data_IF_992633213806
#
_entry.id   IF_992633213806
#
_cell.length_a   1.000
_cell.length_b   1.000
_cell.length_c   1.000
_cell.angle_alpha   90.00
_cell.angle_beta   90.00
_cell.angle_gamma   90.00
#
_symmetry.space_group_name_H-M   'P 1'
#
loop_
_entity.id
_entity.type
_entity.pdbx_description
1 polymer ?
#
# COMPACT_ATOMS: atom_id res chain seq x y z
N UNK A 1 -10.30 16.41 41.60
CA UNK A 1 -10.53 16.29 40.36
C UNK A 1 -11.69 17.43 39.49
N UNK A 2 -11.23 18.35 38.76
CA UNK A 2 -11.95 19.67 38.13
C UNK A 2 -12.60 18.63 37.04
N UNK A 3 -14.11 18.72 37.68
CA UNK A 3 -15.14 18.71 36.87
C UNK A 3 -15.25 19.27 35.49
N UNK A 4 -14.56 19.36 34.05
CA UNK A 4 -14.74 19.93 33.10
C UNK A 4 -15.73 19.81 32.27
N UNK A 5 -16.57 19.96 32.60
CA UNK A 5 -17.91 19.62 32.10
C UNK A 5 -18.05 19.26 30.82
N UNK A 6 -17.32 18.28 30.60
CA UNK A 6 -17.44 17.91 29.21
C UNK A 6 -17.71 16.45 28.82
N UNK A 7 -17.75 15.82 30.17
CA UNK A 7 -17.61 14.21 30.43
C UNK A 7 -19.30 14.06 29.36
N UNK A 8 -19.34 13.05 28.61
CA UNK A 8 -20.46 12.88 27.45
C UNK A 8 -20.60 13.54 26.22
N UNK A 9 -19.82 14.38 25.80
CA UNK A 9 -19.49 14.64 24.84
C UNK A 9 -18.80 14.24 23.78
N UNK A 10 -18.93 14.28 22.51
CA UNK A 10 -18.34 13.28 21.45
C UNK A 10 -17.09 13.58 21.32
N UNK A 11 -16.19 14.71 21.55
CA UNK A 11 -15.48 15.62 21.63
C UNK A 11 -14.64 15.17 22.92
N UNK A 12 -15.32 14.53 24.05
CA UNK A 12 -14.37 14.35 25.10
C UNK A 12 -14.35 12.78 25.03
N UNK A 13 -15.13 11.96 23.71
CA UNK A 13 -14.82 10.71 23.38
C UNK A 13 -13.77 10.49 23.06
N UNK A 14 -13.60 11.60 21.73
CA UNK A 14 -12.67 11.18 20.74
C UNK A 14 -10.85 11.67 21.73
N UNK A 15 -10.89 12.50 22.46
CA UNK A 15 -9.92 12.92 23.19
C UNK A 15 -9.71 11.73 24.46
N UNK A 16 -11.01 10.67 25.01
CA UNK A 16 -10.25 9.75 25.85
C UNK A 16 -9.68 8.19 25.02
N UNK A 17 -10.84 8.32 23.48
CA UNK A 17 -10.20 7.07 22.67
C UNK A 17 -8.85 7.34 22.03
N UNK A 18 -8.34 8.46 21.70
CA UNK A 18 -7.09 9.10 21.26
C UNK A 18 -6.40 8.42 22.56
N UNK A 19 -6.23 9.03 23.62
CA UNK A 19 -5.36 8.62 24.94
C UNK A 19 -5.43 6.81 25.38
N UNK A 20 -6.29 6.59 25.12
CA UNK A 20 -6.70 5.00 25.77
C UNK A 20 -5.69 4.12 24.69
N UNK A 21 -6.18 4.27 23.24
CA UNK A 21 -5.37 3.85 22.46
C UNK A 21 -3.78 3.54 22.30
N UNK A 22 -3.47 4.79 22.77
CA UNK A 22 -2.16 4.66 22.80
C UNK A 22 -1.22 4.59 24.05
N UNK A 23 -1.94 4.49 25.24
CA UNK A 23 -0.94 3.96 26.45
C UNK A 23 -1.97 3.08 27.50
N UNK A 24 -2.78 2.25 26.80
CA UNK A 24 -3.46 1.39 27.20
C UNK A 24 -3.44 0.19 26.73
N UNK A 25 -2.25 -0.58 27.42
CA UNK A 25 -1.78 -1.79 26.41
C UNK A 25 -2.99 -2.79 26.41
N UNK A 26 -3.86 -3.21 27.07
CA UNK A 26 -5.00 -4.07 26.75
C UNK A 26 -5.84 -3.55 25.51
N UNK A 27 -5.99 -2.47 25.30
CA UNK A 27 -6.61 -1.69 24.23
C UNK A 27 -6.84 -2.92 22.69
N UNK A 28 -7.83 -3.04 21.85
CA UNK A 28 -7.65 -3.93 21.10
C UNK A 28 -6.80 -3.53 19.82
N UNK A 29 -6.38 -2.06 19.73
CA UNK A 29 -5.94 -1.43 18.87
C UNK A 29 -4.74 -0.62 18.95
N UNK A 30 -4.21 -0.88 20.36
CA UNK A 30 -3.01 -0.88 20.89
C UNK A 30 -1.65 -1.08 20.33
N UNK A 31 -1.69 -2.04 19.12
CA UNK A 31 -0.85 -2.39 18.49
C UNK A 31 -0.77 -1.98 17.25
N UNK A 32 -1.32 -0.79 17.09
CA UNK A 32 -1.40 0.11 16.00
C UNK A 32 -1.28 1.73 16.47
N UNK A 33 -1.07 1.56 17.59
CA UNK A 33 -0.66 2.89 18.06
C UNK A 33 0.63 2.74 18.98
N UNK A 34 -0.27 2.89 20.75
CA UNK A 34 0.89 2.93 21.56
C UNK A 34 2.09 1.47 21.02
N UNK A 35 1.96 0.48 20.94
CA UNK A 35 2.41 -0.17 20.73
C UNK A 35 3.31 -0.19 19.35
N UNK A 36 3.36 0.81 19.04
CA UNK A 36 4.34 1.74 17.38
C UNK A 36 4.96 2.40 18.33
N UNK A 37 4.87 2.94 19.21
CA UNK A 37 5.81 4.35 20.01
C UNK A 37 4.78 5.43 19.73
N UNK A 38 3.84 5.60 19.39
CA UNK A 38 2.84 6.54 19.08
C UNK A 38 2.24 7.08 20.76
N UNK A 39 2.12 8.34 20.88
CA UNK A 39 2.24 9.11 21.80
C UNK A 39 0.89 9.73 21.92
N UNK A 40 0.68 10.40 22.94
CA UNK A 40 -0.22 12.10 22.68
C UNK A 40 0.84 12.95 23.89
N UNK A 41 0.71 13.92 22.99
CA UNK A 41 1.39 15.55 23.28
C UNK A 41 0.96 15.11 24.92
N UNK A 42 1.77 15.69 25.68
CA UNK A 42 2.26 16.00 27.23
C UNK A 42 0.60 16.75 27.31
N UNK A 43 0.15 17.97 27.26
CA UNK A 43 -0.59 18.85 26.90
C UNK A 43 -2.12 18.23 26.98
N UNK A 44 -2.24 17.30 25.54
CA UNK A 44 -3.37 16.93 25.41
C UNK A 44 -3.40 15.49 26.42
N UNK A 45 -2.45 14.72 26.48
CA UNK A 45 -2.18 13.61 27.42
C UNK A 45 -3.20 14.17 29.06
N UNK A 46 -2.63 15.34 29.95
CA UNK A 46 -3.33 15.33 31.17
C UNK A 46 -4.26 16.40 31.05
N UNK A 47 -4.48 17.42 29.99
CA UNK A 47 -5.82 18.09 29.90
C UNK A 47 -6.89 18.15 28.94
N UNK A 48 -8.07 17.74 29.31
CA UNK A 48 -9.05 17.88 27.70
C UNK A 48 -9.23 19.21 27.78
N UNK A 49 -9.04 20.16 28.25
CA UNK A 49 -9.67 21.63 28.21
C UNK A 49 -8.81 22.32 26.94
N UNK A 50 -7.03 21.72 26.75
CA UNK A 50 -6.31 22.26 26.13
C UNK A 50 -6.33 21.62 24.69
N UNK A 51 -6.91 20.10 24.75
CA UNK A 51 -7.03 19.54 23.80
C UNK A 51 -9.04 20.51 23.03
N UNK A 52 -9.62 20.30 23.47
CA UNK A 52 -10.65 21.01 23.35
C UNK A 52 -10.64 22.48 22.67
N UNK A 53 -9.93 23.16 23.48
CA UNK A 53 -9.74 24.80 22.44
C UNK A 53 -9.19 24.65 20.98
N UNK A 54 -7.74 23.61 21.17
CA UNK A 54 -7.44 23.58 19.86
C UNK A 54 -8.17 23.07 18.84
N UNK A 55 -9.10 21.95 19.50
CA UNK A 55 -10.16 21.47 18.60
C UNK A 55 -10.76 22.50 18.12
N UNK A 56 -11.33 23.32 18.10
CA UNK A 56 -12.55 24.05 18.04
C UNK A 56 -11.94 25.14 16.99
N UNK A 57 -10.41 25.51 17.77
CA UNK A 57 -9.86 26.84 16.90
C UNK A 57 -9.82 25.73 15.46
N UNK A 58 -9.37 24.84 15.30
CA UNK A 58 -9.01 24.17 14.49
C UNK A 58 -10.19 23.60 13.87
N UNK A 59 -11.54 24.21 13.63
CA UNK A 59 -12.46 23.42 12.83
C UNK A 59 -13.26 22.46 13.24
N UNK A 60 -13.08 22.10 14.87
CA UNK A 60 -14.27 20.73 15.49
C UNK A 60 -15.49 20.83 14.65
N UNK A 61 -15.92 19.87 14.17
CA UNK A 61 -17.41 19.91 13.73
C UNK A 61 -18.04 18.17 13.76
N UNK A 62 -18.78 17.78 14.24
CA UNK A 62 -19.87 16.95 14.57
C UNK A 62 -19.52 15.84 13.49
N UNK A 63 -19.73 16.26 12.48
CA UNK A 63 -19.14 15.44 10.93
C UNK A 63 -17.70 14.70 10.38
N UNK A 64 -16.53 15.70 11.27
CA UNK A 64 -15.42 15.40 11.17
C UNK A 64 -14.90 14.78 11.84
N UNK A 65 -13.61 13.97 11.22
CA UNK A 65 -13.07 13.11 12.83
C UNK A 65 -11.28 13.61 12.53
N UNK A 66 -11.24 13.37 13.97
CA UNK A 66 -9.25 13.54 14.52
C UNK A 66 -8.44 12.42 13.68
N UNK A 67 -7.68 13.23 12.82
CA UNK A 67 -7.03 12.59 11.69
C UNK A 67 -5.71 13.23 12.31
N UNK A 68 -4.52 12.48 12.02
CA UNK A 68 -3.27 12.83 11.67
C UNK A 68 -2.46 12.65 10.34
N UNK A 69 -1.66 13.76 10.69
CA UNK A 69 -1.25 14.44 9.01
C UNK A 69 -0.43 12.99 8.40
N UNK A 70 0.88 12.63 9.73
CA UNK A 70 1.61 11.70 9.60
C UNK A 70 1.14 10.72 10.34
N UNK A 71 0.41 9.46 10.13
CA UNK A 71 0.45 8.44 10.70
C UNK A 71 1.23 7.77 11.23
N UNK A 72 2.41 7.69 11.05
CA UNK A 72 3.55 7.66 12.04
C UNK A 72 4.33 8.65 12.98
N UNK A 73 3.44 9.93 13.16
CA UNK A 73 3.55 10.85 14.19
C UNK A 73 2.92 10.69 15.53
N UNK A 74 3.01 11.35 16.08
CA UNK A 74 2.09 11.59 17.00
C UNK A 74 0.97 12.51 17.30
N UNK A 75 0.01 12.43 18.15
CA UNK A 75 -1.20 13.12 18.26
C UNK A 75 -0.87 14.41 19.63
N UNK A 76 -0.66 15.53 18.16
CA UNK A 76 -0.03 17.07 18.59
C UNK A 76 -0.15 18.05 18.13
N UNK A 77 -0.46 19.08 18.41
CA UNK A 77 -0.84 20.59 17.29
C UNK A 77 -0.87 20.36 15.51
N UNK A 78 0.44 19.82 15.90
CA UNK A 78 1.51 20.03 14.46
C UNK A 78 0.60 19.36 13.40
N UNK A 79 0.50 17.54 13.87
CA UNK A 79 0.24 16.40 13.35
C UNK A 79 -1.04 16.10 13.43
N UNK A 80 -2.24 16.84 13.72
CA UNK A 80 -3.44 16.79 13.91
C UNK A 80 -4.40 17.52 13.09
N UNK A 81 -5.34 17.15 12.54
CA UNK A 81 -6.24 17.63 11.64
C UNK A 81 -8.28 17.36 11.98
N UNK A 82 -8.72 17.76 11.61
CA UNK A 82 -10.25 17.44 11.47
C UNK A 82 -10.25 17.66 10.10
N UNK A 83 -11.02 16.01 9.85
CA UNK A 83 -11.14 15.50 7.83
C UNK A 83 -12.22 14.43 8.00
N UNK A 84 -12.26 14.61 6.71
CA UNK A 84 -14.04 13.91 6.45
C UNK A 84 -13.83 12.50 6.51
N UNK A 85 -14.32 11.22 6.72
CA UNK A 85 -14.04 10.13 6.49
C UNK A 85 -13.33 9.92 5.26
N UNK A 86 -13.79 10.28 4.39
CA UNK A 86 -12.99 10.18 2.77
C UNK A 86 -11.57 10.36 2.94
N UNK A 87 -11.16 11.56 3.53
CA UNK A 87 -9.53 12.53 3.64
C UNK A 87 -9.16 11.35 4.48
N UNK A 88 -9.75 10.95 6.00
CA UNK A 88 -8.92 9.97 6.79
C UNK A 88 -8.99 8.54 5.90
N UNK A 89 -10.06 7.98 5.31
CA UNK A 89 -9.49 6.76 4.29
C UNK A 89 -8.52 7.10 3.41
N UNK A 90 -8.37 7.77 2.46
CA UNK A 90 -7.24 8.06 1.55
C UNK A 90 -5.76 8.58 3.09
N UNK A 91 -5.73 8.76 3.70
CA UNK A 91 -4.82 8.83 4.50
C UNK A 91 -4.44 7.75 5.65
N UNK A 92 -4.97 6.47 5.69
CA UNK A 92 -3.98 5.02 5.82
C UNK A 92 -3.21 4.64 5.38
N UNK A 93 -2.28 3.99 6.43
CA UNK A 93 -0.90 3.12 5.91
C UNK A 93 -0.89 2.24 4.89
N UNK A 94 -2.45 1.84 4.67
CA UNK A 94 -2.51 0.97 3.58
C UNK A 94 -2.90 1.22 2.11
N UNK A 95 -3.10 3.04 2.29
CA UNK A 95 -3.01 3.21 0.99
C UNK A 95 -1.92 3.53 0.17
N UNK A 96 -1.90 3.00 -1.15
CA UNK A 96 -0.48 3.42 -1.94
C UNK A 96 -0.65 5.17 -2.42
N UNK A 97 0.02 5.87 -2.39
CA UNK A 97 0.31 7.06 -2.90
C UNK A 97 1.50 6.87 -4.13
N UNK A 98 0.60 7.75 -5.11
CA UNK A 98 1.15 7.75 -7.03
C UNK A 98 1.46 8.81 -7.35
N UNK A 99 2.73 8.97 -7.44
CA UNK A 99 3.09 10.57 -8.58
C UNK A 99 3.02 10.67 -9.23
N UNK A 100 2.50 11.68 -10.54
CA UNK A 100 2.63 11.78 -11.95
C UNK A 100 2.06 13.02 -11.71
N UNK A 101 3.64 13.18 -13.12
CA UNK A 101 3.71 14.99 -13.72
C UNK A 101 4.06 15.58 -12.24
N UNK A 102 4.71 15.53 -10.91
CA UNK A 102 4.52 15.75 -9.59
C UNK A 102 3.43 16.45 -8.87
N UNK A 103 1.83 15.73 -9.37
CA UNK A 103 0.68 15.47 -8.23
C UNK A 103 0.74 14.06 -7.84
N UNK A 104 0.41 14.34 -6.08
CA UNK A 104 0.52 12.92 -5.66
C UNK A 104 -1.20 12.61 -4.97
N UNK A 105 -1.74 11.70 -5.70
CA UNK A 105 -2.59 10.97 -5.31
C UNK A 105 -3.20 9.67 -4.64
N UNK A 106 -4.22 9.51 -4.52
CA UNK A 106 -3.77 7.72 -3.79
C UNK A 106 -4.16 6.86 -5.35
N UNK A 107 -4.07 5.98 -5.05
CA UNK A 107 -4.29 4.92 -6.16
C UNK A 107 -6.09 4.93 -7.12
N UNK A 108 -6.78 5.27 -5.72
CA UNK A 108 -8.32 5.78 -5.82
C UNK A 108 -8.52 6.35 -6.52
N UNK A 109 -7.82 7.47 -5.76
CA UNK A 109 -8.38 9.03 -6.79
C UNK A 109 -7.53 9.21 -8.28
N UNK A 110 -6.54 8.15 -8.31
CA UNK A 110 -6.37 8.09 -10.40
C UNK A 110 -6.87 7.46 -10.61
N UNK A 111 -7.23 5.87 -10.34
CA UNK A 111 -8.52 5.32 -11.19
C UNK A 111 -9.69 6.41 -11.10
N UNK A 112 -10.00 6.75 -10.34
CA UNK A 112 -11.77 7.65 -10.64
C UNK A 112 -11.04 9.19 -11.90
N UNK A 113 -10.32 9.34 -12.23
CA UNK A 113 -9.92 10.04 -13.10
C UNK A 113 -9.48 9.46 -14.58
N UNK A 114 -8.70 8.59 -14.35
CA UNK A 114 -8.07 7.70 -15.16
C UNK A 114 -9.06 6.50 -16.22
N UNK A 115 -10.09 6.04 -15.13
CA UNK A 115 -11.45 5.34 -15.65
C UNK A 115 -10.33 4.13 -15.71
N UNK A 116 -9.45 3.64 -15.10
CA UNK A 116 -8.94 2.82 -14.87
C UNK A 116 -9.94 1.82 -13.52
N UNK A 117 -9.77 0.45 -13.67
CA UNK A 117 -10.54 -0.16 -12.71
C UNK A 117 -9.78 -0.29 -11.30
N UNK A 118 -10.29 0.07 -10.04
CA UNK A 118 -9.49 0.04 -8.57
C UNK A 118 -8.51 -1.26 -8.50
N UNK A 119 -9.55 -2.53 -8.95
CA UNK A 119 -9.04 -3.72 -8.42
C UNK A 119 -7.75 -3.91 -9.46
N UNK A 120 -8.12 -4.16 -10.58
CA UNK A 120 -6.98 -4.66 -11.65
C UNK A 120 -5.51 -3.40 -11.52
N UNK A 121 -5.89 -2.02 -11.15
CA UNK A 121 -4.84 -1.73 -10.25
C UNK A 121 -4.18 -2.07 -9.29
N UNK A 122 -4.58 -2.10 -8.25
CA UNK A 122 -4.18 -3.06 -7.27
C UNK A 122 -3.19 -4.38 -7.22
N UNK A 123 -4.20 -4.93 -8.10
CA UNK A 123 -3.84 -5.92 -8.66
C UNK A 123 -2.52 -6.21 -9.64
N UNK A 124 -1.93 -4.88 -10.22
CA UNK A 124 -1.10 -4.68 -11.27
C UNK A 124 0.03 -4.49 -9.99
N UNK A 125 -0.40 -3.64 -9.23
CA UNK A 125 0.84 -3.08 -8.66
C UNK A 125 1.11 -4.13 -7.78
N UNK A 126 0.41 -4.92 -6.93
CA UNK A 126 1.12 -6.20 -6.26
C UNK A 126 1.58 -7.23 -7.22
N UNK A 127 1.43 -7.14 -8.48
CA UNK A 127 2.36 -7.91 -9.77
C UNK A 127 3.35 -7.23 -10.32
N UNK A 128 3.84 -6.33 -9.19
CA UNK A 128 5.17 -5.47 -9.76
C UNK A 128 5.24 -4.49 -11.06
N UNK A 129 4.04 -4.05 -11.02
CA UNK A 129 3.74 -2.91 -12.02
C UNK A 129 4.78 -1.85 -11.24
N UNK A 130 4.58 -1.02 -11.99
CA UNK A 130 4.90 0.35 -11.37
C UNK A 130 3.75 1.10 -11.38
N UNK A 131 3.61 1.83 -9.87
CA UNK A 131 2.14 2.51 -9.28
C UNK A 131 1.54 3.78 -10.60
N UNK A 132 2.45 4.15 -11.36
CA UNK A 132 2.11 5.31 -12.04
C UNK A 132 1.38 4.37 -13.71
N UNK A 133 2.05 3.18 -14.21
CA UNK A 133 1.86 2.82 -14.98
C UNK A 133 0.28 1.81 -14.83
N UNK A 134 0.51 0.98 -13.55
CA UNK A 134 -0.91 0.65 -13.19
C UNK A 134 -2.24 1.14 -13.17
N UNK A 135 -2.40 2.62 -12.74
CA UNK A 135 -3.20 3.32 -12.62
C UNK A 135 -4.09 4.12 -13.66
N UNK A 136 -2.87 4.29 -15.04
CA UNK A 136 -2.88 4.72 -15.94
C UNK A 136 -3.54 4.01 -17.41
N UNK A 137 -2.97 3.14 -17.38
CA UNK A 137 -2.69 1.47 -18.69
C UNK A 137 -4.38 1.38 -18.87
N UNK A 138 -5.20 1.48 -19.39
CA UNK A 138 -6.59 0.97 -19.63
C UNK A 138 -6.53 0.08 -20.87
N UNK A 139 -5.28 -0.47 -21.48
CA UNK A 139 -5.19 -1.67 -21.97
C UNK A 139 -5.12 -2.86 -21.03
N UNK A 140 -6.49 -3.87 -21.65
CA UNK A 140 -6.35 -5.46 -20.35
C UNK A 140 -5.36 -6.00 -21.32
N UNK A 141 -4.65 -5.80 -22.69
CA UNK A 141 -3.28 -6.92 -23.15
C UNK A 141 -2.09 -6.57 -22.61
N UNK A 142 -1.87 -5.18 -22.14
CA UNK A 142 -0.52 -5.25 -21.92
C UNK A 142 -0.53 -6.10 -20.37
N UNK A 143 -1.41 -6.45 -19.69
CA UNK A 143 -1.31 -6.84 -18.29
C UNK A 143 -1.03 -8.43 -18.97
N UNK A 144 -2.10 -8.77 -19.61
CA UNK A 144 -1.70 -10.23 -20.45
C UNK A 144 -0.03 -10.53 -20.89
N UNK A 145 0.43 -9.48 -21.42
CA UNK A 145 1.82 -9.66 -22.34
C UNK A 145 2.43 -9.71 -20.93
N UNK A 146 2.62 -8.86 -19.79
CA UNK A 146 4.24 -8.84 -19.02
C UNK A 146 3.90 -9.61 -17.87
N UNK A 147 2.62 -10.62 -17.88
CA UNK A 147 2.63 -11.70 -16.92
C UNK A 147 3.06 -12.56 -18.01
N UNK A 148 2.93 -13.05 -18.88
CA UNK A 148 3.38 -14.19 -19.85
C UNK A 148 5.00 -14.14 -19.89
N UNK A 149 5.37 -13.26 -19.89
CA UNK A 149 6.86 -12.45 -20.07
C UNK A 149 7.39 -12.85 -18.87
N UNK A 150 6.65 -12.67 -17.38
CA UNK A 150 7.30 -12.64 -16.07
C UNK A 150 7.38 -14.11 -15.93
N UNK A 151 6.63 -14.65 -16.26
CA UNK A 151 6.67 -16.36 -16.20
C UNK A 151 7.31 -17.42 -16.79
N UNK A 152 8.33 -16.32 -18.33
CA UNK A 152 9.27 -17.07 -18.78
C UNK A 152 10.15 -17.14 -18.06
N UNK A 153 10.84 -18.16 -17.92
CA UNK A 153 11.93 -18.96 -17.23
C UNK A 153 12.80 -19.27 -18.60
N UNK A 154 14.30 -18.33 -17.77
CA UNK A 154 15.70 -18.11 -18.82
C UNK A 154 15.95 -19.59 -18.51
N UNK A 155 16.39 -20.05 -20.34
CA UNK A 155 17.14 -21.07 -20.42
C UNK A 155 18.53 -21.20 -20.78
N UNK A 156 19.71 -21.69 -20.76
CA UNK A 156 20.45 -21.84 -20.60
C UNK A 156 21.01 -23.27 -21.90
N UNK A 157 21.21 -23.02 -23.23
CA UNK A 157 22.04 -24.14 -23.95
C UNK A 157 23.21 -23.74 -24.26
N UNK A 158 24.36 -24.74 -23.80
CA UNK A 158 25.76 -25.22 -23.94
C UNK A 158 26.12 -23.61 -23.70
N UNK A 159 25.36 -22.88 -22.35
CA UNK A 159 26.33 -21.60 -21.66
C UNK A 159 25.49 -20.37 -22.41
N UNK A 160 24.59 -20.42 -22.95
CA UNK A 160 23.82 -19.38 -24.14
C UNK A 160 22.54 -19.18 -23.08
N UNK A 161 22.40 -18.37 -22.82
CA UNK A 161 21.44 -17.97 -22.35
C UNK A 161 19.82 -17.29 -23.16
N UNK A 162 19.03 -18.03 -23.04
CA UNK A 162 17.52 -17.52 -23.96
C UNK A 162 16.67 -17.19 -22.89
N UNK A 163 16.03 -15.75 -23.21
CA UNK A 163 14.59 -15.50 -22.37
C UNK A 163 13.54 -16.23 -22.27
N UNK A 164 13.65 -17.55 -22.66
CA UNK A 164 12.21 -18.54 -22.97
C UNK A 164 12.94 -19.85 -23.30
N UNK A 165 12.06 -20.78 -22.99
CA UNK A 165 12.21 -22.37 -23.69
C UNK A 165 11.99 -22.33 -24.88
N UNK A 166 11.22 -21.44 -25.65
CA UNK A 166 10.70 -21.40 -27.20
C UNK A 166 11.60 -20.77 -27.97
N UNK A 167 12.50 -19.54 -27.52
CA UNK A 167 13.49 -19.01 -28.31
C UNK A 167 14.68 -20.15 -27.91
N UNK A 168 14.74 -20.70 -26.95
CA UNK A 168 15.70 -21.83 -27.00
C UNK A 168 15.90 -23.13 -28.08
N UNK A 169 14.74 -23.46 -27.94
CA UNK A 169 13.91 -24.46 -28.84
C UNK A 169 14.51 -24.16 -30.49
N UNK A 170 14.17 -22.73 -30.60
CA UNK A 170 13.97 -22.33 -32.18
C UNK A 170 15.81 -22.28 -32.21
N UNK A 171 16.32 -21.95 -31.61
CA UNK A 171 17.89 -21.02 -31.89
C UNK A 171 18.72 -22.62 -32.04
N UNK A 172 18.12 -23.75 -31.28
CA UNK A 172 18.75 -25.11 -31.82
C UNK A 172 17.90 -25.92 -32.74
N UNK A 173 16.92 -25.50 -33.45
CA UNK A 173 16.29 -26.22 -34.14
C UNK A 173 15.28 -27.83 -33.68
N UNK A 174 15.21 -27.58 -32.41
CA UNK A 174 14.61 -28.40 -31.65
C UNK A 174 12.69 -28.07 -31.12
N UNK A 175 12.12 -29.44 -31.08
CA UNK A 175 10.79 -28.64 -30.66
C UNK A 175 10.60 -28.40 -29.31
N UNK A 176 9.76 -27.48 -28.70
CA UNK A 176 9.42 -27.15 -27.62
C UNK A 176 9.18 -28.22 -26.95
N UNK A 177 8.60 -29.24 -26.85
CA UNK A 177 8.59 -30.15 -26.28
C UNK A 177 9.81 -30.76 -25.58
N UNK A 178 10.41 -31.14 -26.78
CA UNK A 178 11.68 -31.55 -26.46
C UNK A 178 12.58 -31.15 -25.65
N UNK A 179 13.16 -29.66 -25.52
CA UNK A 179 13.61 -29.01 -24.67
C UNK A 179 12.57 -28.91 -23.63
N UNK A 180 11.71 -28.78 -23.68
CA UNK A 180 10.81 -28.78 -21.92
C UNK A 180 10.97 -30.28 -21.35
N UNK A 181 11.35 -31.19 -22.16
CA UNK A 181 11.55 -32.46 -21.24
C UNK A 181 13.25 -32.75 -20.94
N UNK A 182 14.14 -32.45 -21.77
CA UNK A 182 15.45 -32.09 -21.34
C UNK A 182 15.35 -31.09 -20.02
N UNK A 183 15.27 -30.36 -20.05
CA UNK A 183 14.95 -29.18 -18.50
C UNK A 183 14.84 -29.99 -17.18
N UNK A 184 13.45 -30.75 -17.40
CA UNK A 184 13.20 -31.46 -16.35
C UNK A 184 13.79 -32.79 -16.16
N UNK A 185 14.49 -33.53 -17.01
CA UNK A 185 14.78 -34.91 -16.68
C UNK A 185 16.86 -34.79 -16.70
N UNK A 186 17.00 -33.31 -16.51
CA UNK A 186 18.32 -33.29 -16.83
C UNK A 186 19.21 -33.67 -18.11
N UNK A 187 19.02 -34.00 -19.17
CA UNK A 187 18.87 -34.44 -20.14
C UNK A 187 19.43 -33.25 -21.51
N UNK A 188 19.79 -34.06 -22.13
CA UNK A 188 20.22 -33.07 -23.75
C UNK A 188 19.09 -33.23 -24.36
N UNK A 189 19.09 -32.34 -25.30
CA UNK A 189 17.95 -32.55 -26.52
C UNK A 189 19.34 -32.12 -27.95
N UNK A 190 18.88 -32.89 -29.05
CA UNK A 190 19.68 -32.66 -30.45
C UNK A 190 21.15 -32.58 -30.07
N UNK A 191 22.16 -33.08 -28.96
CA UNK A 191 23.40 -33.31 -28.76
C UNK A 191 23.65 -31.76 -27.44
N UNK A 192 22.72 -31.13 -27.37
CA UNK A 192 22.87 -29.62 -26.73
C UNK A 192 22.66 -29.94 -25.35
N UNK A 193 23.17 -29.27 -24.32
CA UNK A 193 23.32 -29.69 -22.46
C UNK A 193 21.74 -28.49 -22.47
N UNK A 194 20.54 -28.74 -21.67
CA UNK A 194 19.36 -27.62 -21.45
C UNK A 194 19.84 -27.48 -20.16
N UNK A 195 19.81 -26.60 -19.41
CA UNK A 195 19.43 -26.52 -18.26
C UNK A 195 18.60 -24.74 -17.87
N UNK A 196 17.65 -24.45 -17.14
CA UNK A 196 17.38 -23.46 -15.98
C UNK A 196 18.62 -22.22 -15.96
N UNK A 197 18.64 -21.07 -16.57
CA UNK A 197 19.54 -20.11 -15.95
C UNK A 197 18.85 -19.09 -15.07
#
# INVERSE_FOLDING_TARGET
MLKHGGCGTRLYRIWYDMRRRCSYEKSINWHLYGGRGIKVCDEWESDFESFRNWAIENGYSESLTLDRINNDGNYEPSNCRWATADEQNANKRTCVNVTIEGETKTVTEWCKETGVDRMVAYKRIRNGWEPSEAVTTRDPSVGKKRMAESKQKKVSVDGVVYQSVTEAAAAIGSSLKAVSYALRSGGKTKGHEVKYA
#
